data_IF_391891315644
#
_entry.id   IF_391891315644
#
_cell.length_a   1.000
_cell.length_b   1.000
_cell.length_c   1.000
_cell.angle_alpha   90.00
_cell.angle_beta   90.00
_cell.angle_gamma   90.00
#
_symmetry.space_group_name_H-M   'P 1'
#
loop_
_entity.id
_entity.type
_entity.pdbx_description
1 polymer ?
#
# COMPACT_ATOMS: atom_id res chain seq x y z
N UNK A 1 13.60 -3.97 17.85
CA UNK A 1 14.14 -2.79 18.54
C UNK A 1 14.40 -1.53 17.71
N UNK A 2 13.86 -1.44 16.32
CA UNK A 2 14.45 -0.46 15.73
C UNK A 2 13.43 0.62 15.52
N UNK A 3 11.65 0.22 15.33
CA UNK A 3 11.12 1.13 15.39
C UNK A 3 10.72 1.94 17.36
N UNK A 4 11.68 0.94 18.17
CA UNK A 4 11.49 1.60 19.69
C UNK A 4 12.90 3.16 19.58
N UNK A 5 13.87 2.65 19.00
CA UNK A 5 14.87 3.43 19.39
C UNK A 5 14.65 5.09 18.05
N UNK A 6 13.55 5.34 17.00
CA UNK A 6 13.11 5.94 16.39
C UNK A 6 12.38 6.94 17.10
N UNK A 7 11.44 6.42 18.04
CA UNK A 7 10.37 6.50 19.06
C UNK A 7 11.29 7.62 20.51
N UNK A 8 11.92 6.99 20.42
CA UNK A 8 12.92 6.96 21.76
C UNK A 8 13.41 8.40 21.01
N UNK A 9 14.24 8.66 19.87
CA UNK A 9 15.09 10.07 19.58
C UNK A 9 13.87 10.88 19.23
N UNK A 10 12.30 10.72 18.63
CA UNK A 10 11.48 11.67 18.91
C UNK A 10 11.08 12.53 20.05
N UNK A 11 11.06 11.07 21.12
CA UNK A 11 10.77 11.88 22.21
C UNK A 11 11.76 12.60 23.34
N UNK A 12 13.16 12.12 22.99
CA UNK A 12 14.02 13.29 23.23
C UNK A 12 13.53 14.72 22.03
N UNK A 13 13.62 14.63 21.47
CA UNK A 13 13.25 15.90 20.38
C UNK A 13 12.26 16.82 20.89
N UNK A 14 11.08 16.17 21.10
CA UNK A 14 9.76 16.77 21.53
C UNK A 14 9.53 17.27 23.21
N UNK A 15 10.46 16.62 23.78
CA UNK A 15 11.21 17.31 25.46
C UNK A 15 12.29 18.19 24.96
N UNK A 16 13.17 18.34 24.16
CA UNK A 16 13.80 19.31 23.82
C UNK A 16 13.07 21.08 23.74
N UNK A 17 11.93 20.28 22.63
CA UNK A 17 10.71 21.72 22.13
C UNK A 17 9.69 22.06 22.88
N UNK A 18 9.47 21.79 24.08
CA UNK A 18 8.47 22.48 24.87
C UNK A 18 8.33 23.62 24.50
N UNK A 19 8.47 25.09 23.95
CA UNK A 19 8.39 25.92 23.26
C UNK A 19 6.96 25.31 22.46
N UNK A 20 7.76 24.42 21.43
CA UNK A 20 6.53 24.29 20.48
C UNK A 20 5.29 23.66 21.09
N UNK A 21 5.34 22.99 22.13
CA UNK A 21 3.72 22.73 22.66
C UNK A 21 3.39 23.75 23.12
N UNK A 22 3.92 24.65 23.83
CA UNK A 22 3.23 25.92 24.70
C UNK A 22 2.34 26.70 23.32
N UNK A 23 3.53 27.09 22.87
CA UNK A 23 3.08 27.85 21.83
C UNK A 23 1.62 27.13 20.87
N UNK A 24 1.53 25.83 20.54
CA UNK A 24 0.17 25.52 20.04
C UNK A 24 -1.20 25.39 21.51
N UNK A 25 -0.56 25.54 22.76
CA UNK A 25 -1.03 25.42 23.95
C UNK A 25 -2.07 26.76 24.19
N UNK A 26 -1.00 27.94 23.93
CA UNK A 26 -1.64 29.04 23.82
C UNK A 26 -2.95 29.48 22.71
N UNK A 27 -1.78 28.94 21.57
CA UNK A 27 -3.09 29.15 20.33
C UNK A 27 -4.38 28.83 20.48
N UNK A 28 -4.44 27.02 20.57
CA UNK A 28 -5.73 26.14 20.94
C UNK A 28 -6.46 26.38 22.16
N UNK A 29 -7.88 26.49 22.46
CA UNK A 29 -8.60 26.16 23.70
C UNK A 29 -8.09 24.96 24.05
N UNK A 30 -8.83 23.71 23.22
CA UNK A 30 -8.85 22.53 23.41
C UNK A 30 -7.96 21.77 24.49
N UNK A 31 -6.39 22.83 23.95
CA UNK A 31 -4.90 22.14 24.37
C UNK A 31 -4.98 22.55 25.90
N UNK A 32 -5.48 23.76 26.25
CA UNK A 32 -5.63 24.35 27.74
C UNK A 32 -5.39 23.16 28.61
N UNK A 33 -6.26 22.43 28.99
CA UNK A 33 -6.33 21.51 29.84
C UNK A 33 -5.36 20.79 30.07
N UNK A 34 -4.00 20.16 29.14
CA UNK A 34 -3.21 19.46 29.46
C UNK A 34 -1.99 20.31 29.76
N UNK A 35 -1.33 20.49 31.07
CA UNK A 35 -0.34 21.33 31.28
C UNK A 35 1.26 20.97 30.41
N UNK A 36 1.15 19.66 30.13
CA UNK A 36 2.46 18.65 29.33
C UNK A 36 2.17 18.40 27.98
N UNK A 37 2.67 18.25 26.85
CA UNK A 37 2.66 17.55 26.09
C UNK A 37 2.39 15.61 26.96
N UNK A 38 2.85 15.48 27.62
CA UNK A 38 3.17 14.17 28.29
C UNK A 38 1.48 13.75 28.93
N UNK A 39 1.29 14.77 29.18
CA UNK A 39 -0.21 15.03 29.67
C UNK A 39 -1.20 14.74 28.35
N UNK A 40 -1.42 15.60 27.75
CA UNK A 40 -1.69 15.13 26.01
C UNK A 40 -1.73 14.02 25.49
N UNK A 41 -0.79 13.28 25.49
CA UNK A 41 -0.42 12.29 25.46
C UNK A 41 -1.13 10.67 26.10
N UNK A 42 -0.80 11.09 27.15
CA UNK A 42 -1.66 10.02 28.52
C UNK A 42 -3.12 10.25 27.77
N UNK A 43 -3.44 11.31 28.07
CA UNK A 43 -4.93 11.22 27.74
C UNK A 43 -5.17 10.51 26.21
N UNK A 44 -4.66 11.05 25.34
CA UNK A 44 -5.11 10.38 23.70
C UNK A 44 -4.66 8.78 23.78
N UNK A 45 -3.70 8.35 24.68
CA UNK A 45 -3.28 7.10 24.76
C UNK A 45 -3.97 6.17 25.77
N UNK A 46 -5.34 6.63 26.50
CA UNK A 46 -5.81 5.94 27.32
C UNK A 46 -7.03 5.20 26.81
N UNK A 47 -6.62 4.18 26.85
CA UNK A 47 -7.96 3.17 26.24
C UNK A 47 -9.29 3.07 27.20
N UNK A 48 -9.67 3.70 28.33
CA UNK A 48 -10.55 3.67 28.93
C UNK A 48 -11.26 5.05 29.00
N UNK A 49 -10.63 6.08 28.22
CA UNK A 49 -11.41 6.97 28.01
C UNK A 49 -11.87 6.90 26.81
N UNK A 50 -13.49 7.44 26.69
CA UNK A 50 -14.41 7.22 25.87
C UNK A 50 -14.79 8.35 25.07
N UNK A 51 -14.25 8.99 25.28
CA UNK A 51 -14.38 10.70 24.94
C UNK A 51 -13.34 11.01 23.24
N UNK A 52 -14.11 10.21 22.85
CA UNK A 52 -13.19 10.22 21.41
C UNK A 52 -13.57 11.71 20.43
N UNK A 53 -14.91 12.09 20.64
CA UNK A 53 -15.27 13.28 20.08
C UNK A 53 -13.55 14.62 20.42
N UNK A 54 -13.42 14.29 21.52
CA UNK A 54 -12.11 15.25 22.04
C UNK A 54 -11.39 14.81 21.57
N UNK A 55 -11.02 13.40 21.33
CA UNK A 55 -9.67 13.10 20.98
C UNK A 55 -9.36 13.30 19.36
N UNK A 56 -10.46 13.13 18.97
CA UNK A 56 -10.75 13.59 17.25
C UNK A 56 -9.92 15.25 17.15
N UNK A 57 -10.90 15.59 17.82
CA UNK A 57 -10.57 17.11 17.43
C UNK A 57 -9.20 17.36 17.82
N UNK A 58 -8.76 17.22 18.93
CA UNK A 58 -7.52 17.23 19.62
C UNK A 58 -6.69 17.44 17.75
N UNK A 59 -6.45 15.76 17.89
CA UNK A 59 -5.94 15.16 16.56
C UNK A 59 -6.22 16.11 15.09
N UNK A 60 -7.86 16.43 14.97
CA UNK A 60 -7.44 18.07 13.80
C UNK A 60 -7.00 19.14 14.12
N UNK A 61 -6.55 19.62 15.30
CA UNK A 61 -6.04 20.84 15.57
C UNK A 61 -4.71 20.61 15.32
N UNK A 62 -4.42 19.22 15.87
CA UNK A 62 -2.48 19.46 15.49
C UNK A 62 -2.49 18.89 14.38
N UNK A 63 -3.58 18.18 13.31
CA UNK A 63 -3.16 18.37 11.92
C UNK A 63 -3.58 19.61 10.88
N UNK A 64 -4.41 20.37 11.27
CA UNK A 64 -4.81 21.65 10.54
C UNK A 64 -3.50 22.23 11.11
N UNK A 65 -2.67 22.43 12.05
CA UNK A 65 -1.54 23.01 12.47
C UNK A 65 -0.30 22.96 11.24
N UNK A 66 -0.64 22.09 11.36
CA UNK A 66 0.42 20.97 10.17
C UNK A 66 0.47 21.14 8.84
N UNK A 67 -0.55 21.04 8.30
CA UNK A 67 -1.04 21.23 7.40
C UNK A 67 -0.60 22.90 6.59
N UNK A 68 -0.56 23.96 7.75
CA UNK A 68 -0.88 25.29 7.35
C UNK A 68 0.24 25.83 7.80
N UNK A 69 1.18 24.95 8.60
CA UNK A 69 2.51 25.64 9.10
C UNK A 69 3.53 25.36 8.17
N UNK A 70 4.43 26.69 8.00
CA UNK A 70 5.85 26.28 6.94
C UNK A 70 6.69 25.24 8.21
N UNK A 71 6.97 24.59 9.67
CA UNK A 71 7.82 24.33 10.22
C UNK A 71 7.22 22.73 10.93
N UNK A 72 6.69 22.37 9.94
CA UNK A 72 6.41 20.66 9.74
C UNK A 72 7.14 20.12 10.87
N UNK A 73 8.84 20.09 10.18
CA UNK A 73 9.87 19.51 10.83
C UNK A 73 9.55 19.90 12.42
N UNK A 74 9.50 20.54 12.99
CA UNK A 74 8.88 20.89 14.03
C UNK A 74 8.18 19.78 14.75
N UNK A 75 6.91 20.14 13.86
CA UNK A 75 5.77 19.74 14.43
C UNK A 75 5.66 18.07 14.29
N UNK A 76 6.42 17.31 13.45
CA UNK A 76 6.14 16.03 12.91
C UNK A 76 6.90 14.85 14.51
N UNK A 77 7.62 15.43 15.44
CA UNK A 77 7.41 14.25 16.48
C UNK A 77 6.64 14.33 17.49
N UNK A 78 5.97 15.68 17.46
CA UNK A 78 4.69 15.94 18.75
C UNK A 78 4.06 14.28 17.58
N UNK A 79 3.37 14.73 16.71
CA UNK A 79 2.45 14.01 15.70
C UNK A 79 2.25 12.42 15.66
N UNK A 80 3.75 12.30 15.41
CA UNK A 80 4.15 10.60 15.61
C UNK A 80 4.08 10.36 16.76
N UNK A 81 4.12 10.96 18.15
CA UNK A 81 4.49 10.47 19.16
C UNK A 81 2.58 10.52 19.50
N UNK A 82 1.87 11.01 19.32
CA UNK A 82 0.73 11.16 19.58
C UNK A 82 -0.01 9.81 18.71
N UNK A 83 0.45 9.31 17.72
CA UNK A 83 -0.26 8.22 16.80
C UNK A 83 0.81 6.78 17.10
N UNK A 84 1.80 6.99 17.96
CA UNK A 84 3.17 5.93 18.42
C UNK A 84 2.51 4.45 18.95
N UNK A 85 0.75 4.39 19.42
CA UNK A 85 0.69 2.82 20.03
C UNK A 85 0.26 2.34 18.25
N UNK A 86 -0.33 3.20 17.32
CA UNK A 86 -0.94 2.52 16.70
C UNK A 86 0.51 2.43 15.18
N UNK A 87 1.13 3.32 15.67
CA UNK A 87 2.14 3.07 14.57
C UNK A 87 3.50 1.86 14.98
N UNK A 88 3.43 1.25 15.83
CA UNK A 88 4.16 0.31 16.70
C UNK A 88 3.28 -0.98 16.57
N UNK A 89 1.51 -0.41 16.28
CA UNK A 89 0.98 -1.92 15.99
C UNK A 89 1.10 -2.62 14.80
N UNK A 90 1.13 -1.43 13.65
CA UNK A 90 1.41 -1.75 11.51
C UNK A 90 2.88 -2.49 12.25
N UNK A 91 3.67 -1.75 12.83
CA UNK A 91 5.27 -2.19 12.36
C UNK A 91 5.04 -3.52 12.83
N UNK A 92 4.53 -4.05 14.17
CA UNK A 92 4.77 -5.21 14.94
C UNK A 92 3.43 -6.38 13.65
N UNK A 93 2.62 -5.97 13.46
CA UNK A 93 1.85 -6.60 12.32
C UNK A 93 2.43 -7.25 11.31
N UNK A 94 3.69 -6.15 10.56
CA UNK A 94 3.96 -6.39 8.97
C UNK A 94 6.05 -6.71 9.60
N UNK A 95 6.26 -6.65 10.70
CA UNK A 95 7.84 -7.74 11.13
C UNK A 95 7.45 -9.07 10.46
N UNK A 96 6.43 -9.62 11.14
CA UNK A 96 6.63 -10.91 10.62
C UNK A 96 6.76 -11.18 9.32
N UNK A 97 6.00 -10.26 8.11
CA UNK A 97 6.12 -10.36 7.11
C UNK A 97 7.61 -10.37 6.54
N UNK A 98 8.53 -10.05 7.17
CA UNK A 98 10.16 -9.87 6.97
C UNK A 98 10.70 -11.26 6.68
N UNK A 99 10.10 -11.86 7.07
CA UNK A 99 10.77 -13.38 6.91
C UNK A 99 10.93 -13.98 5.72
N UNK A 100 9.64 -13.54 4.68
CA UNK A 100 9.60 -13.64 3.42
C UNK A 100 10.35 -13.04 2.71
N UNK A 101 10.42 -11.89 3.41
CA UNK A 101 11.16 -10.62 2.12
C UNK A 101 12.49 -10.72 2.53
N UNK A 102 13.80 -10.97 2.79
CA UNK A 102 14.95 -11.02 3.13
C UNK A 102 16.14 -9.73 2.80
N UNK A 103 16.00 -9.24 1.26
CA UNK A 103 15.55 -7.87 1.22
C UNK A 103 15.18 -6.53 1.73
N UNK A 104 14.48 -7.07 2.95
CA UNK A 104 14.15 -6.12 4.18
C UNK A 104 14.36 -6.10 4.90
N UNK A 105 14.75 -5.14 6.03
CA UNK A 105 15.19 -5.19 7.68
C UNK A 105 14.40 -4.52 7.61
N UNK A 106 14.44 -4.51 9.28
CA UNK A 106 13.42 -4.00 10.16
C UNK A 106 13.32 -2.31 10.32
N UNK A 107 14.58 -1.35 9.93
CA UNK A 107 14.82 -0.05 9.74
C UNK A 107 13.78 0.15 8.70
N UNK A 108 13.71 -1.11 7.59
CA UNK A 108 13.32 -0.16 5.74
C UNK A 108 11.93 -0.28 6.09
N UNK A 109 11.51 -1.13 7.26
CA UNK A 109 10.03 -1.17 7.59
C UNK A 109 9.20 -0.03 8.13
N UNK A 110 10.54 0.52 9.33
CA UNK A 110 9.60 1.57 10.25
C UNK A 110 10.40 2.63 9.35
N UNK A 111 11.04 3.26 8.58
CA UNK A 111 11.25 3.59 7.35
C UNK A 111 10.01 4.05 6.29
N UNK A 112 9.36 3.31 5.93
CA UNK A 112 8.50 3.05 5.14
C UNK A 112 6.89 3.23 6.18
N UNK A 113 7.02 2.66 7.17
CA UNK A 113 5.69 3.00 7.52
C UNK A 113 5.66 4.69 8.17
N UNK A 114 6.81 5.61 8.50
CA UNK A 114 6.92 6.66 8.58
C UNK A 114 6.85 7.70 7.59
N UNK A 115 7.40 7.02 6.36
CA UNK A 115 7.14 7.69 5.36
C UNK A 115 5.99 7.68 4.89
N UNK A 116 4.83 6.63 4.68
CA UNK A 116 3.88 6.54 4.51
C UNK A 116 2.62 7.91 5.69
N UNK A 117 3.39 7.35 7.16
CA UNK A 117 2.70 8.29 8.08
C UNK A 117 2.77 9.81 7.05
N UNK A 118 3.48 10.54 7.05
CA UNK A 118 4.05 11.22 7.04
C UNK A 118 3.30 12.35 5.92
N UNK A 119 3.41 11.36 4.42
CA UNK A 119 2.98 11.49 3.51
C UNK A 119 1.44 11.92 3.87
N UNK A 120 0.47 10.46 4.55
CA UNK A 120 -0.85 10.49 4.90
C UNK A 120 -1.31 12.35 5.84
N UNK A 121 -0.18 12.50 6.49
CA UNK A 121 -0.63 13.78 7.15
C UNK A 121 -0.54 15.35 6.19
N UNK A 122 0.14 15.09 4.85
CA UNK A 122 0.11 16.16 4.03
C UNK A 122 -1.62 16.13 3.21
N UNK A 123 -1.62 15.00 3.03
CA UNK A 123 -2.92 14.89 1.77
C UNK A 123 -4.00 14.43 2.52
N UNK A 124 -4.13 14.11 4.02
CA UNK A 124 -5.50 13.70 4.61
C UNK A 124 -6.56 15.04 4.51
N UNK A 125 -7.57 14.40 3.94
CA UNK A 125 -8.78 16.00 4.54
C UNK A 125 -9.25 16.03 5.92
N UNK A 126 -9.39 16.96 6.25
CA UNK A 126 -9.48 17.33 7.70
C UNK A 126 -11.41 16.94 7.96
N UNK A 127 -11.85 15.98 8.44
CA UNK A 127 -13.06 15.44 8.72
C UNK A 127 -13.16 14.32 9.80
N UNK A 128 -14.64 13.85 9.96
CA UNK A 128 -14.76 12.95 11.63
C UNK A 128 -13.51 11.84 11.48
N UNK A 129 -13.56 11.28 12.06
CA UNK A 129 -12.71 9.62 12.77
C UNK A 129 -11.10 10.31 11.92
N UNK A 130 -10.43 11.22 12.03
CA UNK A 130 -9.39 11.50 11.45
C UNK A 130 -7.94 10.21 11.70
N UNK A 131 -8.37 10.28 12.94
CA UNK A 131 -7.18 9.29 13.30
C UNK A 131 -7.11 8.26 12.75
N UNK A 132 -8.43 7.13 12.74
CA UNK A 132 -8.85 5.63 12.27
C UNK A 132 -8.53 5.89 11.01
N UNK A 133 -9.06 6.95 10.13
CA UNK A 133 -9.09 7.03 8.60
C UNK A 133 -7.21 7.39 8.25
N UNK A 134 -6.71 8.05 8.89
CA UNK A 134 -5.15 7.63 8.71
C UNK A 134 -4.51 6.50 8.77
N UNK A 135 -4.92 5.89 10.08
CA UNK A 135 -4.14 4.65 10.43
C UNK A 135 -4.68 3.55 9.38
N UNK A 136 -5.76 3.25 9.10
CA UNK A 136 -6.53 2.80 7.86
C UNK A 136 -5.72 2.77 6.56
N UNK A 137 -5.94 4.31 6.15
CA UNK A 137 -5.00 4.24 5.17
C UNK A 137 -2.98 3.97 5.18
N UNK A 138 -2.74 4.00 6.20
CA UNK A 138 -1.17 3.52 6.14
C UNK A 138 -1.40 1.85 6.25
N UNK A 139 -2.07 1.35 6.83
CA UNK A 139 -2.24 -0.07 6.94
C UNK A 139 -2.35 -0.46 5.64
N UNK A 140 -3.37 0.20 4.68
CA UNK A 140 -3.73 -0.11 3.71
C UNK A 140 -2.27 -0.09 2.50
N UNK A 141 -1.71 0.99 2.46
CA UNK A 141 -0.72 1.47 1.68
C UNK A 141 0.46 0.40 2.46
N UNK A 142 0.94 0.03 3.45
CA UNK A 142 1.72 -0.86 4.04
C UNK A 142 1.27 -2.43 3.43
N UNK A 143 0.14 -2.66 3.26
CA UNK A 143 -0.56 -3.82 2.66
C UNK A 143 -0.50 -3.81 1.07
N UNK A 144 -0.21 -2.79 0.47
CA UNK A 144 -0.16 -2.55 -0.64
C UNK A 144 1.41 -3.03 -1.36
N UNK A 145 2.23 -2.29 -0.54
CA UNK A 145 3.26 -2.87 -0.83
C UNK A 145 4.18 -3.86 -0.56
N UNK A 146 3.69 -4.75 0.27
CA UNK A 146 4.33 -5.89 0.39
C UNK A 146 3.12 -7.21 -0.57
N UNK A 147 1.94 -6.71 -0.92
CA UNK A 147 1.24 -7.45 -2.40
C UNK A 147 2.12 -7.27 -3.40
N UNK A 148 2.86 -6.27 -3.48
CA UNK A 148 3.38 -5.80 -4.62
C UNK A 148 4.67 -6.73 -4.95
N UNK A 149 5.21 -6.45 -3.58
CA UNK A 149 6.29 -7.15 -3.62
C UNK A 149 6.38 -8.76 -3.50
N UNK A 150 5.32 -9.79 -3.75
CA UNK A 150 5.00 -10.79 -3.96
C UNK A 150 4.65 -10.97 -5.13
N UNK A 151 4.54 -9.98 -5.54
CA UNK A 151 3.69 -10.10 -7.65
C UNK A 151 5.15 -9.95 -8.31
N UNK A 152 5.91 -9.04 -7.87
CA UNK A 152 7.24 -9.10 -8.22
C UNK A 152 7.90 -10.40 -7.85
N UNK A 153 8.19 -10.87 -6.69
CA UNK A 153 9.11 -12.32 -6.82
C UNK A 153 7.98 -13.38 -7.60
N UNK A 154 7.17 -13.73 -7.26
CA UNK A 154 6.62 -14.55 -8.49
C UNK A 154 6.75 -14.42 -9.88
N UNK A 155 6.87 -13.15 -10.21
CA UNK A 155 7.78 -12.59 -11.41
C UNK A 155 8.62 -12.92 -11.57
N UNK A 156 9.56 -12.50 -10.61
CA UNK A 156 11.11 -13.15 -10.83
C UNK A 156 11.25 -14.71 -10.95
N UNK A 157 10.55 -15.50 -9.85
CA UNK A 157 10.22 -16.96 -10.09
C UNK A 157 10.08 -17.40 -11.65
N UNK A 158 8.61 -16.39 -12.58
CA UNK A 158 8.68 -17.48 -13.73
C UNK A 158 9.81 -17.11 -14.97
N UNK A 159 10.42 -15.67 -14.70
CA UNK A 159 11.33 -15.34 -15.80
C UNK A 159 12.67 -16.31 -15.46
N UNK A 160 13.29 -16.63 -14.22
CA UNK A 160 14.32 -17.77 -13.67
C UNK A 160 14.41 -19.14 -13.92
N UNK A 161 12.83 -19.62 -14.67
CA UNK A 161 12.75 -21.00 -14.73
C UNK A 161 13.43 -20.71 -16.32
N UNK A 162 14.69 -20.98 -16.20
CA UNK A 162 15.78 -21.72 -17.70
C UNK A 162 14.25 -22.69 -18.51
N UNK A 163 14.13 -22.40 -19.69
CA UNK A 163 13.01 -23.49 -20.17
C UNK A 163 13.55 -24.71 -19.71
N UNK A 164 13.07 -25.56 -19.29
CA UNK A 164 13.10 -26.87 -19.54
C UNK A 164 13.78 -27.10 -20.65
N UNK A 165 14.90 -27.97 -20.74
CA UNK A 165 15.12 -28.73 -21.95
C UNK A 165 14.36 -29.12 -22.54
N UNK A 166 13.39 -29.35 -22.92
CA UNK A 166 12.87 -30.34 -24.14
C UNK A 166 13.43 -29.71 -25.85
N UNK A 167 13.81 -31.13 -25.85
CA UNK A 167 14.42 -31.11 -27.64
C UNK A 167 14.37 -30.10 -28.73
N UNK A 168 15.34 -29.46 -28.97
CA UNK A 168 15.16 -28.47 -29.98
C UNK A 168 14.56 -29.16 -31.21
N UNK A 169 13.53 -28.85 -31.33
CA UNK A 169 12.23 -29.00 -32.44
C UNK A 169 12.07 -27.89 -33.31
N UNK A 170 12.79 -27.64 -34.10
CA UNK A 170 13.36 -26.33 -34.69
C UNK A 170 12.08 -25.42 -35.36
N UNK A 171 10.72 -26.24 -34.89
CA UNK A 171 9.83 -25.50 -35.68
C UNK A 171 9.67 -23.82 -34.55
N UNK A 172 9.46 -22.62 -35.48
CA UNK A 172 9.15 -21.07 -35.04
C UNK A 172 8.42 -21.72 -33.77
N UNK A 173 8.54 -20.74 -32.34
CA UNK A 173 7.56 -20.33 -31.65
C UNK A 173 6.33 -20.70 -32.21
N UNK A 174 5.36 -19.51 -32.95
CA UNK A 174 4.20 -19.57 -33.83
C UNK A 174 4.04 -21.01 -34.58
N UNK A 175 4.68 -21.69 -35.09
CA UNK A 175 4.17 -22.82 -35.34
C UNK A 175 3.87 -23.75 -34.47
N UNK A 176 4.80 -23.95 -33.50
CA UNK A 176 4.39 -24.79 -32.12
C UNK A 176 2.73 -24.12 -31.51
N UNK A 177 3.01 -22.75 -31.31
CA UNK A 177 1.46 -22.31 -31.00
C UNK A 177 0.11 -22.43 -31.94
N UNK A 178 0.56 -22.45 -33.05
CA UNK A 178 -0.78 -22.97 -34.29
C UNK A 178 -1.15 -24.24 -33.95
N UNK A 179 0.04 -25.29 -33.99
CA UNK A 179 0.24 -26.49 -34.13
C UNK A 179 -0.73 -27.06 -32.60
N UNK A 180 -0.81 -26.05 -31.65
CA UNK A 180 -0.77 -26.51 -30.11
C UNK A 180 -2.73 -26.25 -30.31
N UNK A 181 -2.83 -25.37 -30.55
CA UNK A 181 -4.24 -24.43 -31.18
C UNK A 181 -4.70 -25.34 -32.05
N UNK A 182 -4.21 -26.25 -33.14
CA UNK A 182 -4.21 -27.01 -34.12
C UNK A 182 -5.49 -28.13 -33.31
N UNK A 183 -4.49 -29.07 -32.35
CA UNK A 183 -5.01 -29.78 -31.29
C UNK A 183 -6.04 -30.06 -30.74
N UNK A 184 -5.86 -29.05 -29.79
CA UNK A 184 -7.15 -28.52 -29.25
C UNK A 184 -8.32 -28.37 -29.60
N UNK A 185 -8.17 -27.88 -30.68
CA UNK A 185 -9.36 -27.98 -31.62
C UNK A 185 -10.36 -28.86 -32.41
N UNK A 186 -9.35 -30.16 -32.37
CA UNK A 186 -9.42 -31.75 -33.14
C UNK A 186 -9.57 -31.86 -31.86
N UNK A 187 -9.56 -31.99 -30.32
CA UNK A 187 -10.24 -32.43 -29.61
C UNK A 187 -11.14 -31.66 -28.90
N UNK A 188 -11.56 -30.93 -28.98
CA UNK A 188 -12.84 -30.02 -29.59
C UNK A 188 -12.89 -29.63 -27.72
N UNK A 189 -11.63 -29.43 -27.56
CA UNK A 189 -11.52 -28.49 -25.95
C UNK A 189 -11.57 -27.15 -26.44
N UNK A 190 -11.38 -26.54 -27.40
CA UNK A 190 -11.73 -24.95 -28.31
C UNK A 190 -12.62 -25.30 -29.11
N UNK A 191 -13.56 -24.02 -29.50
CA UNK A 191 -14.09 -24.04 -30.56
C UNK A 191 -13.35 -23.24 -32.02
N UNK A 192 -13.53 -23.35 -32.93
CA UNK A 192 -12.97 -22.75 -33.85
C UNK A 192 -12.28 -21.33 -33.71
N UNK A 193 -13.49 -20.39 -33.48
CA UNK A 193 -13.86 -19.44 -32.75
C UNK A 193 -12.83 -18.82 -31.69
N UNK A 194 -12.83 -19.31 -30.90
CA UNK A 194 -11.64 -19.37 -29.42
C UNK A 194 -10.22 -19.59 -30.56
N UNK A 195 -10.06 -20.35 -31.31
CA UNK A 195 -8.89 -20.61 -31.44
C UNK A 195 -8.44 -19.31 -32.37
N UNK A 196 -9.32 -18.78 -33.83
CA UNK A 196 -9.02 -17.66 -33.97
C UNK A 196 -8.82 -16.31 -33.21
N UNK A 197 -9.59 -16.56 -32.14
CA UNK A 197 -9.14 -15.30 -31.09
C UNK A 197 -8.31 -15.58 -30.17
N UNK A 198 -7.45 -16.38 -29.88
CA UNK A 198 -6.30 -16.84 -29.14
C UNK A 198 -5.20 -16.10 -30.49
N UNK A 199 -5.53 -16.91 -31.83
CA UNK A 199 -4.11 -16.82 -32.98
C UNK A 199 -3.85 -15.50 -33.03
N UNK A 200 -5.22 -14.57 -33.18
CA UNK A 200 -5.57 -13.06 -33.72
C UNK A 200 -4.93 -12.50 -32.50
N UNK A 201 -5.27 -12.66 -31.15
CA UNK A 201 -4.62 -11.50 -30.08
C UNK A 201 -2.91 -11.81 -29.44
N UNK A 202 -2.85 -13.44 -29.55
CA UNK A 202 -1.80 -13.44 -29.06
C UNK A 202 -0.07 -13.47 -30.04
N UNK A 203 -0.54 -14.40 -31.04
CA UNK A 203 0.09 -14.34 -31.99
C UNK A 203 0.41 -12.68 -33.13
N UNK A 204 -0.64 -12.39 -33.90
CA UNK A 204 -0.47 -10.84 -34.31
C UNK A 204 -0.77 -9.84 -33.77
N UNK A 205 -1.18 -10.08 -32.02
CA UNK A 205 -1.52 -8.66 -31.28
C UNK A 205 -2.39 -7.84 -31.87
N UNK A 206 -3.71 -8.52 -32.52
CA UNK A 206 -4.44 -7.24 -32.96
C UNK A 206 -5.37 -7.24 -31.74
N UNK A 207 -5.46 -5.73 -31.74
CA UNK A 207 -6.51 -5.64 -30.74
C UNK A 207 -7.63 -6.06 -30.22
N UNK A 208 -8.63 -6.31 -29.25
CA UNK A 208 -10.01 -6.98 -29.33
C UNK A 208 -10.95 -6.71 -30.15
N UNK A 209 -11.07 -4.82 -29.83
CA UNK A 209 -11.91 -4.40 -30.31
C UNK A 209 -12.05 -4.62 -32.35
N UNK A 210 -10.91 -5.12 -32.94
CA UNK A 210 -11.02 -5.11 -34.38
C UNK A 210 -11.27 -6.73 -34.61
N UNK A 211 -10.93 -7.63 -33.60
CA UNK A 211 -11.57 -8.96 -33.60
C UNK A 211 -12.61 -9.37 -33.31
N UNK A 212 -13.49 -8.25 -32.48
CA UNK A 212 -14.89 -8.26 -32.18
C UNK A 212 -15.53 -7.82 -33.72
N UNK A 213 -15.07 -6.69 -34.23
CA UNK A 213 -15.85 -6.63 -36.02
C UNK A 213 -15.45 -7.75 -36.67
N UNK A 214 -14.42 -8.16 -36.56
CA UNK A 214 -14.21 -9.34 -37.84
C UNK A 214 -14.74 -10.55 -37.58
N UNK A 215 -15.16 -10.71 -36.26
CA UNK A 215 -15.82 -11.87 -36.16
C UNK A 215 -17.51 -11.64 -36.11
N UNK A 216 -18.40 -10.20 -36.15
CA UNK A 216 -18.68 -9.82 -36.11
C UNK A 216 -19.89 -10.11 -34.68
N UNK A 217 -18.89 -10.21 -33.63
CA UNK A 217 -19.19 -10.65 -32.26
C UNK A 217 -19.16 -9.27 -31.06
N UNK A 218 -19.89 -9.25 -30.10
CA UNK A 218 -19.74 -8.55 -29.10
C UNK A 218 -18.32 -7.98 -28.58
N UNK A 219 -17.32 -6.99 -28.40
CA UNK A 219 -16.03 -6.61 -27.74
C UNK A 219 -16.29 -8.14 -26.00
N UNK A 220 -17.48 -8.39 -25.16
CA UNK A 220 -17.54 -9.10 -24.45
C UNK A 220 -17.51 -10.37 -24.45
N UNK A 221 -17.91 -10.91 -25.67
CA UNK A 221 -17.95 -12.16 -25.79
C UNK A 221 -16.11 -12.52 -26.47
N UNK A 222 -15.61 -11.80 -27.21
CA UNK A 222 -14.30 -12.13 -27.58
C UNK A 222 -13.46 -12.03 -26.34
N UNK A 223 -13.53 -10.67 -25.28
CA UNK A 223 -12.66 -10.93 -24.27
C UNK A 223 -13.26 -11.74 -22.95
N UNK A 224 -14.59 -12.57 -23.09
CA UNK A 224 -14.24 -13.74 -22.29
C UNK A 224 -14.35 -15.17 -23.12
N UNK A 225 -14.33 -14.88 -24.39
CA UNK A 225 -13.93 -16.20 -25.17
C UNK A 225 -11.97 -16.13 -25.02
N UNK A 226 -11.65 -15.59 -25.04
CA UNK A 226 -10.19 -15.26 -25.25
C UNK A 226 -9.55 -15.43 -23.49
N UNK A 227 -10.48 -15.05 -22.27
CA UNK A 227 -10.23 -15.54 -20.91
C UNK A 227 -10.18 -16.82 -20.82
N UNK A 228 -11.26 -17.94 -21.40
CA UNK A 228 -11.65 -19.44 -20.85
C UNK A 228 -10.98 -20.18 -21.56
N UNK A 229 -10.49 -19.93 -22.85
CA UNK A 229 -9.93 -20.96 -23.74
C UNK A 229 -8.03 -20.19 -23.41
#
# INVERSE_FOLDING_TARGET
MVIKSVLWQLKKEAEKRKDVYQNLRSKYKILKQFKTFNDLKNFLHNKNNTDYTLKDNIILTFLSEYQTTQYKNLLSPFIILIFEPALKSIFYLYKKKLYYYPQLNQSDLASLILAFFLEELENSLLNQKVFSKIIGRIKNKVRKYFYNLLLEEKAKKEYQKEPETEEIDSAPIKEKFINLLNQLENQKIITPTQKHILLASIIYNQPLKQIAKELNLSYEDVRQKKSRG
#
